data_IF_045262663047
#
_entry.id   IF_045262663047
#
_cell.length_a   1.000
_cell.length_b   1.000
_cell.length_c   1.000
_cell.angle_alpha   90.00
_cell.angle_beta   90.00
_cell.angle_gamma   90.00
#
_symmetry.space_group_name_H-M   'P 1'
#
loop_
_entity.id
_entity.type
_entity.pdbx_description
1 polymer ?
#
# COMPACT_ATOMS: atom_id res chain seq x y z
N UNK A 1 68.68 2.38 -11.85
CA UNK A 1 68.02 1.14 -11.31
C UNK A 1 66.36 1.07 -10.91
N UNK A 2 65.89 1.53 -12.06
CA UNK A 2 64.95 0.86 -12.75
C UNK A 2 63.59 0.01 -11.94
N UNK A 3 62.35 0.36 -12.21
CA UNK A 3 61.34 0.03 -11.69
C UNK A 3 61.39 -1.53 -11.91
N UNK A 4 60.44 -1.95 -11.57
CA UNK A 4 59.68 -3.48 -12.35
C UNK A 4 58.18 -3.57 -12.08
N UNK A 5 57.65 -3.89 -13.05
CA UNK A 5 56.21 -4.30 -13.49
C UNK A 5 55.77 -5.78 -12.54
N UNK A 6 54.31 -5.41 -12.45
CA UNK A 6 53.50 -7.04 -12.30
C UNK A 6 51.74 -6.60 -12.47
N UNK A 7 51.10 -6.33 -13.57
CA UNK A 7 50.91 -7.41 -14.34
C UNK A 7 49.33 -7.99 -14.01
N UNK A 8 48.29 -7.16 -14.84
CA UNK A 8 47.25 -8.18 -15.33
C UNK A 8 46.25 -8.99 -14.65
N UNK A 9 45.11 -8.76 -14.41
CA UNK A 9 43.80 -9.19 -13.85
C UNK A 9 42.64 -9.28 -15.03
N UNK A 10 42.97 -9.22 -16.02
CA UNK A 10 41.41 -9.09 -17.17
C UNK A 10 40.23 -10.41 -17.14
N UNK A 11 38.85 -9.87 -17.10
CA UNK A 11 38.23 -10.72 -17.23
C UNK A 11 37.16 -10.80 -16.40
N UNK A 12 35.90 -10.62 -17.32
CA UNK A 12 34.11 -10.49 -16.31
C UNK A 12 33.37 -10.23 -17.26
N UNK A 13 32.98 -10.80 -18.53
CA UNK A 13 31.80 -10.70 -19.04
C UNK A 13 30.88 -9.27 -18.81
N UNK A 14 31.00 -8.39 -19.18
CA UNK A 14 29.43 -7.59 -19.97
C UNK A 14 28.69 -8.37 -20.43
N UNK A 15 27.80 -9.10 -20.12
CA UNK A 15 26.37 -9.70 -21.04
C UNK A 15 25.43 -8.71 -21.21
N UNK A 16 24.89 -8.61 -22.28
CA UNK A 16 24.00 -7.97 -23.20
C UNK A 16 23.10 -8.20 -22.78
N UNK A 17 22.30 -6.92 -21.69
CA UNK A 17 21.21 -7.58 -21.01
C UNK A 17 19.49 -7.08 -22.49
N UNK A 18 19.76 -8.25 -23.29
CA UNK A 18 18.82 -8.06 -24.51
C UNK A 18 17.54 -7.61 -23.35
N UNK A 19 16.77 -5.88 -24.00
CA UNK A 19 15.72 -5.65 -23.72
C UNK A 19 14.85 -6.32 -24.91
N UNK A 20 13.62 -7.20 -24.21
CA UNK A 20 12.50 -7.37 -24.97
C UNK A 20 11.80 -8.02 -23.99
N UNK A 21 10.53 -7.50 -23.89
CA UNK A 21 8.72 -7.56 -23.80
C UNK A 21 8.08 -6.86 -23.38
N UNK A 22 8.01 -5.44 -24.37
CA UNK A 22 6.61 -5.23 -24.55
C UNK A 22 5.27 -5.87 -24.14
N UNK A 23 4.54 -6.37 -23.08
CA UNK A 23 3.41 -6.88 -23.23
C UNK A 23 2.50 -5.79 -23.55
N UNK A 24 1.77 -5.40 -24.30
CA UNK A 24 0.72 -4.55 -24.71
C UNK A 24 -0.14 -5.58 -24.97
N UNK A 25 -1.17 -5.60 -23.63
CA UNK A 25 -2.56 -6.19 -23.70
C UNK A 25 -3.32 -4.89 -24.35
N UNK A 26 -3.45 -5.23 -25.67
CA UNK A 26 -4.94 -4.28 -26.12
C UNK A 26 -5.51 -5.59 -26.01
N UNK A 27 -7.13 -5.26 -25.19
CA UNK A 27 -7.92 -5.76 -25.18
C UNK A 27 -9.25 -4.79 -25.06
N UNK A 28 -9.68 -4.32 -26.61
CA UNK A 28 -10.88 -3.54 -27.46
C UNK A 28 -11.91 -4.75 -26.26
N UNK A 29 -12.69 -4.42 -25.45
CA UNK A 29 -14.22 -4.68 -25.19
C UNK A 29 -14.93 -3.32 -25.13
N UNK A 30 -15.35 -3.78 -26.67
CA UNK A 30 -16.64 -3.30 -27.45
C UNK A 30 -17.89 -3.42 -26.35
N UNK A 31 -18.47 -3.33 -25.18
CA UNK A 31 -19.66 -3.41 -24.49
C UNK A 31 -20.54 -2.43 -25.29
N UNK A 32 -21.42 -3.35 -26.21
CA UNK A 32 -22.62 -3.14 -26.28
C UNK A 32 -23.81 -3.57 -25.48
N UNK A 33 -24.89 -3.36 -25.30
CA UNK A 33 -25.81 -3.48 -24.17
C UNK A 33 -26.07 -3.19 -22.86
N UNK A 34 -27.28 -2.96 -22.46
CA UNK A 34 -28.62 -2.66 -22.55
C UNK A 34 -29.76 -1.99 -21.89
N UNK A 35 -30.78 -0.48 -22.63
CA UNK A 35 -31.10 -0.14 -21.81
C UNK A 35 -32.08 -0.95 -21.80
N UNK A 36 -32.42 -1.37 -20.05
CA UNK A 36 -33.59 -2.53 -19.31
C UNK A 36 -34.63 -1.56 -18.06
N UNK A 37 -35.32 -0.91 -18.72
CA UNK A 37 -36.25 -0.18 -18.02
C UNK A 37 -37.45 -1.37 -17.79
N UNK A 38 -37.35 -1.73 -16.84
CA UNK A 38 -39.16 -1.73 -16.48
C UNK A 38 -39.75 -1.93 -14.81
N UNK A 39 -40.39 -1.58 -14.38
CA UNK A 39 -40.56 -1.27 -13.02
C UNK A 39 -42.03 -2.21 -13.07
N UNK A 40 -42.17 -2.65 -11.44
CA UNK A 40 -43.09 -3.56 -11.40
C UNK A 40 -42.94 -4.12 -9.47
N UNK A 41 -44.01 -3.36 -8.71
CA UNK A 41 -45.18 -4.22 -7.91
C UNK A 41 -45.13 -5.02 -7.03
N UNK A 42 -45.25 -4.41 -5.52
CA UNK A 42 -45.86 -5.06 -4.99
C UNK A 42 -46.67 -6.44 -4.20
N UNK A 43 -46.55 -6.28 -3.17
CA UNK A 43 -47.34 -7.24 -2.73
C UNK A 43 -46.48 -8.51 -1.34
N UNK A 44 -46.11 -8.63 -0.68
CA UNK A 44 -47.15 -9.37 0.73
C UNK A 44 -47.54 -10.56 0.66
N UNK A 45 -46.90 -11.23 2.02
CA UNK A 45 -47.71 -12.03 2.72
C UNK A 45 -47.08 -12.81 3.94
N UNK A 46 -47.58 -12.71 4.73
CA UNK A 46 -46.51 -13.72 6.27
C UNK A 46 -47.10 -14.81 5.96
N UNK A 47 -46.12 -15.89 6.23
CA UNK A 47 -46.83 -17.69 6.71
C UNK A 47 -45.49 -17.65 7.70
N UNK A 48 -46.21 -17.55 8.89
CA UNK A 48 -45.43 -18.74 9.97
C UNK A 48 -45.61 -19.47 9.95
N UNK A 49 -45.05 -20.40 9.95
CA UNK A 49 -44.82 -22.13 10.07
C UNK A 49 -43.95 -22.11 11.12
N UNK A 50 -44.43 -22.98 12.17
CA UNK A 50 -43.99 -23.01 13.21
C UNK A 50 -43.16 -24.73 13.35
N UNK A 51 -42.08 -24.78 12.87
CA UNK A 51 -41.44 -26.18 12.65
C UNK A 51 -40.91 -26.18 13.83
N UNK A 52 -40.99 -27.30 14.80
CA UNK A 52 -40.16 -27.46 16.54
C UNK A 52 -39.84 -28.56 15.77
N UNK A 53 -38.44 -28.40 15.13
CA UNK A 53 -37.82 -29.32 14.43
C UNK A 53 -36.25 -29.54 15.68
N UNK A 54 -36.11 -30.87 16.09
CA UNK A 54 -35.09 -31.14 16.72
C UNK A 54 -33.80 -30.82 15.77
N UNK A 55 -32.66 -30.00 17.16
CA UNK A 55 -31.69 -29.61 16.94
C UNK A 55 -30.75 -30.70 16.28
N UNK A 56 -29.93 -31.05 15.53
CA UNK A 56 -28.65 -31.68 15.87
C UNK A 56 -27.51 -31.35 16.25
N UNK A 57 -26.45 -32.05 17.15
CA UNK A 57 -26.38 -31.47 17.35
C UNK A 57 -24.52 -31.21 16.77
N UNK A 58 -24.17 -30.74 15.92
CA UNK A 58 -23.32 -30.41 14.80
C UNK A 58 -22.27 -30.14 16.29
N UNK A 59 -21.23 -30.65 16.91
CA UNK A 59 -20.28 -30.14 17.21
C UNK A 59 -19.16 -29.61 16.32
N UNK A 60 -19.63 -28.22 16.26
CA UNK A 60 -19.31 -27.36 14.62
C UNK A 60 -17.30 -27.43 15.35
N UNK A 61 -16.95 -28.03 14.07
CA UNK A 61 -15.61 -28.04 13.73
C UNK A 61 -15.17 -26.59 14.72
N UNK A 62 -14.59 -26.48 15.29
CA UNK A 62 -13.70 -25.53 15.94
C UNK A 62 -13.16 -24.64 14.13
N UNK A 63 -13.64 -23.17 14.08
CA UNK A 63 -13.21 -22.99 12.62
C UNK A 63 -11.56 -22.50 13.10
N UNK A 64 -10.81 -23.07 11.66
CA UNK A 64 -9.64 -22.82 12.10
C UNK A 64 -8.90 -21.75 12.23
N UNK A 65 -8.49 -21.10 13.33
CA UNK A 65 -7.63 -19.98 13.29
C UNK A 65 -7.05 -19.50 12.47
N UNK A 66 -7.89 -17.81 12.08
CA UNK A 66 -7.69 -16.92 11.16
C UNK A 66 -5.74 -16.63 11.28
N UNK A 67 -5.26 -16.86 10.36
CA UNK A 67 -3.57 -16.92 10.56
C UNK A 67 -3.00 -15.41 10.80
N UNK A 68 -4.08 -14.26 10.53
CA UNK A 68 -3.57 -12.88 10.50
C UNK A 68 -3.37 -12.69 9.08
N UNK A 69 -3.24 -11.35 9.05
CA UNK A 69 -2.61 -11.00 7.36
C UNK A 69 -1.94 -9.51 7.21
N UNK A 70 -1.23 -9.38 6.51
CA UNK A 70 -0.32 -8.43 6.55
C UNK A 70 -0.52 -8.00 4.72
N UNK A 71 0.04 -6.63 4.50
CA UNK A 71 0.52 -6.11 3.35
C UNK A 71 1.22 -4.95 3.23
N UNK A 72 1.90 -4.86 2.28
CA UNK A 72 2.73 -3.79 1.82
C UNK A 72 2.36 -3.23 0.66
N UNK A 73 2.92 -1.58 0.49
CA UNK A 73 2.36 -1.16 -0.98
C UNK A 73 3.57 -0.35 -0.99
N UNK A 74 4.27 -0.43 -1.98
CA UNK A 74 5.71 0.47 -2.33
C UNK A 74 5.55 2.19 -2.38
N UNK A 75 5.35 1.90 -3.60
CA UNK A 75 4.54 4.10 -3.91
C UNK A 75 3.40 3.32 -4.50
N UNK A 76 2.38 4.54 -4.39
CA UNK A 76 1.20 4.86 -4.79
C UNK A 76 0.62 6.15 -5.56
N UNK A 77 -0.09 6.56 -6.33
CA UNK A 77 -0.24 7.66 -6.99
C UNK A 77 -1.59 7.59 -7.25
N UNK A 78 -2.73 8.28 -6.89
CA UNK A 78 -3.96 9.35 -7.69
C UNK A 78 -4.08 10.11 -8.19
N UNK A 79 -3.21 10.32 -9.56
CA UNK A 79 -2.72 12.07 -10.33
C UNK A 79 -4.51 12.54 -11.34
N UNK A 80 -5.42 12.68 -11.01
CA UNK A 80 -5.93 13.70 -10.93
C UNK A 80 -7.33 13.56 -12.20
N UNK A 81 -7.70 12.46 -11.65
CA UNK A 81 -9.18 12.39 -12.33
C UNK A 81 -9.71 11.82 -11.35
N UNK A 82 -11.16 12.10 -11.67
CA UNK A 82 -12.05 11.96 -10.76
C UNK A 82 -12.41 10.16 -10.82
N UNK A 83 -12.78 9.81 -9.44
CA UNK A 83 -13.36 8.24 -9.56
C UNK A 83 -13.61 7.50 -10.49
N UNK A 84 -14.55 8.64 -10.90
CA UNK A 84 -15.64 8.70 -12.13
C UNK A 84 -15.50 8.97 -13.92
N UNK A 85 -14.04 9.37 -13.84
CA UNK A 85 -13.88 9.56 -15.24
C UNK A 85 -12.84 8.65 -15.63
N UNK A 86 -13.22 7.92 -17.11
CA UNK A 86 -12.35 6.73 -17.75
C UNK A 86 -11.14 7.62 -18.16
N UNK A 87 -9.59 6.87 -17.43
CA UNK A 87 -8.58 6.97 -17.16
C UNK A 87 -8.17 7.19 -16.22
N UNK A 88 -8.49 7.03 -14.78
CA UNK A 88 -7.77 7.35 -13.72
C UNK A 88 -6.58 6.03 -13.39
N UNK A 89 -5.36 6.62 -13.33
CA UNK A 89 -4.54 5.75 -13.48
C UNK A 89 -4.35 5.28 -12.06
N UNK A 90 -5.09 4.29 -11.12
CA UNK A 90 -4.54 4.22 -9.93
C UNK A 90 -3.45 2.95 -10.34
N UNK A 91 -2.06 3.78 -10.64
CA UNK A 91 -0.49 3.12 -10.05
C UNK A 91 -0.19 2.27 -8.78
N UNK A 92 -0.67 1.07 -8.76
CA UNK A 92 -0.28 0.46 -7.54
C UNK A 92 0.90 -0.21 -8.00
N UNK A 93 2.16 -0.44 -6.88
CA UNK A 93 3.52 -0.42 -7.85
C UNK A 93 4.30 -1.10 -6.70
N UNK A 94 4.54 -2.92 -6.35
CA UNK A 94 5.23 -3.52 -5.70
C UNK A 94 4.57 -3.82 -4.66
N UNK A 95 3.85 -4.83 -4.92
CA UNK A 95 2.27 -5.20 -3.80
C UNK A 95 3.20 -6.31 -2.75
N UNK A 96 2.96 -6.28 -1.35
CA UNK A 96 3.84 -7.87 -0.87
C UNK A 96 2.65 -8.02 0.16
N UNK A 97 1.81 -9.51 0.00
CA UNK A 97 1.20 -10.07 1.07
C UNK A 97 1.14 -11.06 1.67
N UNK A 98 0.86 -11.01 3.02
CA UNK A 98 1.16 -12.42 3.06
C UNK A 98 -0.55 -12.74 3.81
N UNK A 99 -1.28 -14.20 3.75
CA UNK A 99 -0.46 -15.56 3.50
C UNK A 99 -0.65 -15.28 1.76
N UNK A 100 -1.11 -14.71 1.38
CA UNK A 100 -2.01 -15.50 -0.28
C UNK A 100 -0.94 -14.73 -1.34
N UNK A 101 0.14 -14.19 -0.63
CA UNK A 101 0.91 -13.28 -2.43
C UNK A 101 2.41 -13.47 -2.25
N UNK A 102 3.12 -12.70 -2.81
CA UNK A 102 4.73 -12.62 -2.83
C UNK A 102 4.89 -11.86 -1.44
N UNK A 103 6.03 -12.26 -1.33
CA UNK A 103 6.19 -11.54 0.34
C UNK A 103 7.49 -10.15 0.28
N UNK A 104 7.64 -10.26 -0.56
CA UNK A 104 8.93 -9.41 -1.34
C UNK A 104 8.53 -8.97 -2.30
N UNK A 105 8.44 -7.95 -2.78
CA UNK A 105 9.06 -6.97 -4.24
C UNK A 105 9.56 -5.76 -4.31
N UNK A 106 10.42 -5.71 -5.23
CA UNK A 106 11.30 -4.53 -5.39
C UNK A 106 11.58 -4.35 -6.67
N UNK A 107 11.05 -2.94 -7.07
CA UNK A 107 11.02 -2.25 -8.46
C UNK A 107 12.02 -1.07 -8.65
N UNK A 108 12.88 -1.34 -9.73
CA UNK A 108 14.43 -0.31 -9.49
C UNK A 108 13.51 1.01 -9.84
N UNK A 109 12.63 1.71 -10.28
CA UNK A 109 11.90 2.80 -10.53
C UNK A 109 10.30 2.41 -10.86
N UNK A 110 9.76 3.92 -10.73
CA UNK A 110 8.64 3.43 -10.17
C UNK A 110 7.93 5.27 -11.13
N UNK A 111 7.72 5.46 -12.56
CA UNK A 111 7.08 6.01 -12.87
C UNK A 111 5.40 6.53 -12.74
N UNK A 112 5.31 7.97 -12.57
CA UNK A 112 4.43 8.96 -12.27
C UNK A 112 3.80 10.04 -13.63
N UNK A 113 4.24 9.45 -14.87
CA UNK A 113 4.04 10.05 -16.18
C UNK A 113 4.86 11.47 -16.39
N UNK A 114 4.45 12.44 -16.22
CA UNK A 114 4.37 13.78 -16.25
C UNK A 114 5.10 14.12 -14.71
N UNK A 115 4.27 13.67 -13.98
CA UNK A 115 4.65 14.28 -12.25
C UNK A 115 5.68 13.80 -11.65
N UNK A 116 6.97 12.55 -12.61
CA UNK A 116 8.29 11.97 -12.28
C UNK A 116 8.26 10.71 -11.55
N UNK A 117 9.22 10.34 -10.93
CA UNK A 117 9.52 9.05 -10.38
C UNK A 117 9.71 9.14 -9.03
N UNK A 118 9.62 7.83 -8.58
CA UNK A 118 10.26 6.96 -7.18
C UNK A 118 11.04 5.95 -7.78
N UNK A 119 12.08 5.62 -6.92
CA UNK A 119 13.24 4.87 -7.13
C UNK A 119 13.08 4.00 -6.24
N UNK A 120 14.09 3.04 -5.97
CA UNK A 120 13.76 1.76 -5.15
C UNK A 120 12.54 1.63 -4.01
N UNK A 121 11.89 1.33 -4.78
CA UNK A 121 10.18 0.84 -4.47
C UNK A 121 10.50 -0.73 -4.32
N UNK A 122 10.10 -0.45 -2.45
CA UNK A 122 10.03 -2.07 -1.79
C UNK A 122 9.12 -2.26 -1.11
N UNK A 123 8.88 -3.34 -0.87
CA UNK A 123 7.53 -4.11 -0.16
C UNK A 123 7.52 -5.34 0.47
N UNK A 124 7.75 -5.68 1.26
CA UNK A 124 7.50 -6.99 2.03
C UNK A 124 6.26 -7.08 3.55
N UNK A 125 6.24 -8.80 3.38
CA UNK A 125 4.82 -8.86 4.16
C UNK A 125 5.68 -10.16 4.75
N UNK A 126 5.41 -10.30 5.94
CA UNK A 126 5.34 -11.80 6.28
C UNK A 126 4.63 -11.84 7.97
N UNK A 127 4.34 -13.27 7.78
CA UNK A 127 3.47 -13.43 9.16
C UNK A 127 4.32 -15.02 9.65
N UNK A 128 3.64 -15.60 11.11
CA UNK A 128 3.96 -16.67 11.22
C UNK A 128 2.27 -16.99 12.10
N UNK A 129 2.06 -18.33 11.57
CA UNK A 129 0.58 -18.97 11.31
C UNK A 129 0.71 -19.53 12.56
N UNK A 130 1.55 -19.99 13.25
CA UNK A 130 1.56 -20.53 14.60
C UNK A 130 0.99 -19.64 15.58
N UNK A 131 1.60 -18.09 15.95
CA UNK A 131 1.33 -17.30 16.63
C UNK A 131 0.31 -16.32 16.18
N UNK A 132 -0.20 -16.31 15.01
CA UNK A 132 -0.87 -14.99 14.80
C UNK A 132 -0.33 -13.89 14.42
N UNK A 133 1.49 -13.35 14.64
CA UNK A 133 2.21 -12.52 14.42
C UNK A 133 2.17 -12.06 12.79
N UNK A 134 2.05 -10.92 12.58
CA UNK A 134 2.42 -10.09 11.18
C UNK A 134 3.06 -9.13 11.57
N UNK A 135 3.81 -9.06 10.08
CA UNK A 135 4.80 -7.51 9.98
C UNK A 135 4.44 -7.21 8.27
N UNK A 136 4.57 -6.02 8.42
CA UNK A 136 4.99 -5.90 6.28
C UNK A 136 6.12 -4.16 6.95
N UNK A 137 6.46 -4.18 5.77
CA UNK A 137 7.18 -2.73 5.22
C UNK A 137 7.12 -2.46 4.31
N UNK A 138 7.09 -1.00 3.90
CA UNK A 138 7.05 -0.49 2.16
C UNK A 138 7.82 0.91 2.03
N UNK A 139 8.17 1.01 1.50
CA UNK A 139 9.18 2.36 0.95
C UNK A 139 9.95 2.40 -0.14
N UNK A 140 10.28 3.99 -0.51
CA UNK A 140 11.20 4.22 -1.38
C UNK A 140 12.33 4.44 -0.81
N UNK A 141 13.54 4.29 -1.97
CA UNK A 141 14.92 4.96 -1.57
C UNK A 141 14.86 6.54 -2.06
N UNK A 142 14.22 6.76 -3.19
CA UNK A 142 14.08 8.42 -2.97
C UNK A 142 12.95 8.72 -4.43
N UNK A 143 12.41 9.99 -3.73
CA UNK A 143 11.63 10.40 -5.22
C UNK A 143 11.24 11.95 -5.71
N UNK A 144 11.31 12.38 -6.80
CA UNK A 144 11.10 13.65 -7.37
C UNK A 144 9.81 13.83 -8.23
N UNK A 145 8.72 14.49 -7.82
CA UNK A 145 7.29 14.61 -8.21
C UNK A 145 7.26 16.14 -8.36
N UNK A 146 6.86 16.25 -9.68
CA UNK A 146 6.16 17.93 -10.20
C UNK A 146 4.96 17.33 -9.66
N UNK A 147 3.48 18.13 -9.56
CA UNK A 147 2.58 18.46 -9.06
C UNK A 147 2.49 19.94 -9.16
N UNK A 148 2.99 20.45 -10.40
CA UNK A 148 2.42 21.93 -10.92
C UNK A 148 3.14 22.81 -9.97
N UNK A 149 2.09 23.10 -8.96
CA UNK A 149 2.20 24.03 -8.02
C UNK A 149 3.11 23.70 -7.03
N UNK A 150 3.58 22.53 -6.57
CA UNK A 150 3.98 21.50 -5.49
C UNK A 150 4.89 21.25 -6.53
N UNK A 151 6.34 21.14 -6.25
CA UNK A 151 7.32 19.54 -6.25
C UNK A 151 8.39 19.25 -4.95
N UNK A 152 7.91 17.88 -5.05
CA UNK A 152 8.14 17.20 -3.86
C UNK A 152 10.07 16.11 -3.96
N UNK A 153 10.61 16.62 -3.13
CA UNK A 153 11.62 15.97 -3.42
C UNK A 153 11.91 15.26 -1.93
N UNK A 154 12.14 14.10 -2.12
CA UNK A 154 12.15 13.06 -1.20
C UNK A 154 13.33 11.83 -0.95
N UNK A 155 13.82 11.88 0.04
CA UNK A 155 15.20 10.51 0.34
C UNK A 155 14.65 9.18 0.56
N UNK A 156 14.94 8.60 1.64
CA UNK A 156 14.35 7.46 2.01
C UNK A 156 12.94 7.89 2.72
N UNK A 157 12.06 7.15 2.41
CA UNK A 157 10.46 7.09 2.94
C UNK A 157 10.42 5.74 3.31
N UNK A 158 9.88 5.05 4.58
CA UNK A 158 9.48 3.28 4.87
C UNK A 158 8.19 4.30 6.06
N UNK A 159 7.61 2.93 5.72
CA UNK A 159 6.13 2.48 6.66
C UNK A 159 6.25 1.38 7.06
N UNK A 160 6.41 0.90 8.39
CA UNK A 160 6.64 -0.14 9.15
C UNK A 160 5.12 -0.74 9.73
N UNK A 161 3.90 -1.68 9.92
CA UNK A 161 3.58 -1.93 10.83
C UNK A 161 3.81 -3.63 11.63
N UNK A 162 3.22 -3.81 12.60
CA UNK A 162 3.54 -5.12 13.06
C UNK A 162 1.47 -5.53 13.74
N UNK A 163 1.70 -6.77 14.00
CA UNK A 163 0.10 -7.49 14.77
C UNK A 163 0.89 -8.32 15.47
N UNK A 164 -0.11 -8.73 16.41
CA UNK A 164 -0.21 -9.49 17.30
C UNK A 164 -1.28 -9.84 17.71
N UNK A 165 -2.00 -11.30 18.19
CA UNK A 165 -3.18 -11.46 18.69
C UNK A 165 -2.92 -10.60 20.00
N UNK A 166 -4.43 -10.55 20.49
CA UNK A 166 -4.55 -9.84 21.79
C UNK A 166 -3.93 -8.69 22.09
N UNK A 167 -3.34 -7.64 21.42
CA UNK A 167 -2.36 -6.34 21.21
C UNK A 167 -2.86 -5.38 19.88
N UNK A 168 -2.71 -4.17 20.14
CA UNK A 168 -3.31 -3.53 19.38
C UNK A 168 -1.83 -3.45 18.35
N UNK A 169 -2.65 -3.26 17.51
CA UNK A 169 -1.19 -3.14 16.30
C UNK A 169 -0.62 -1.69 16.34
N UNK A 170 1.06 -1.73 15.53
CA UNK A 170 1.82 -1.11 16.23
C UNK A 170 2.11 -0.28 14.82
N UNK A 171 2.71 0.69 14.69
CA UNK A 171 2.95 1.37 13.23
C UNK A 171 3.79 2.33 13.35
N UNK A 172 4.59 2.77 12.48
CA UNK A 172 5.71 3.78 12.86
C UNK A 172 5.93 4.35 11.28
N UNK A 173 6.69 5.06 10.83
CA UNK A 173 7.47 5.95 9.71
C UNK A 173 8.80 6.47 9.83
N UNK A 174 9.24 6.46 8.47
CA UNK A 174 10.05 7.57 8.93
C UNK A 174 10.64 8.26 7.10
N UNK A 175 10.67 9.03 6.99
CA UNK A 175 10.87 10.46 5.92
C UNK A 175 12.16 11.25 5.87
N UNK A 176 13.65 10.71 5.12
CA UNK A 176 14.53 11.80 5.10
C UNK A 176 14.50 12.56 3.74
N UNK A 177 15.60 13.80 4.21
CA UNK A 177 15.60 14.52 3.30
C UNK A 177 14.63 14.97 2.11
N UNK A 178 13.64 14.94 3.06
CA UNK A 178 12.28 15.42 2.34
C UNK A 178 12.02 17.29 2.23
N UNK A 179 12.11 17.46 1.58
CA UNK A 179 11.76 18.62 1.16
C UNK A 179 10.71 19.05 0.00
N UNK A 180 9.18 20.45 0.46
CA UNK A 180 8.46 20.54 -0.14
C UNK A 180 8.93 21.87 -0.95
N UNK A 181 8.80 22.15 -2.10
CA UNK A 181 8.97 23.22 -2.70
C UNK A 181 7.54 23.83 -3.47
N UNK A 182 7.06 25.05 -2.87
CA UNK A 182 5.85 25.38 -3.20
C UNK A 182 6.32 27.12 -4.10
N UNK A 183 5.81 26.97 -5.40
CA UNK A 183 5.95 28.22 -6.43
C UNK A 183 5.63 28.88 -5.67
N UNK A 184 6.44 30.38 -5.18
CA UNK A 184 6.17 31.39 -5.26
C UNK A 184 6.79 31.88 -3.44
N UNK A 185 6.80 30.89 -3.02
CA UNK A 185 6.82 30.46 -1.50
C UNK A 185 8.49 29.95 -0.91
N UNK A 186 8.59 29.96 0.35
CA UNK A 186 9.81 29.06 0.70
C UNK A 186 9.21 27.98 0.87
N UNK A 187 10.67 26.58 0.32
CA UNK A 187 10.55 24.93 0.49
C UNK A 187 10.27 25.13 1.64
N UNK A 188 9.24 23.96 2.25
CA UNK A 188 9.22 23.28 3.66
C UNK A 188 9.82 22.43 3.79
N UNK A 189 10.33 22.18 4.68
CA UNK A 189 11.26 20.91 5.54
C UNK A 189 10.35 20.01 6.09
N UNK A 190 10.44 18.65 5.90
CA UNK A 190 9.55 17.72 7.06
C UNK A 190 10.92 16.99 7.76
N UNK A 191 9.52 16.83 8.76
CA UNK A 191 10.95 16.14 9.87
C UNK A 191 10.81 14.61 9.71
N UNK A 192 12.07 14.52 9.30
CA UNK A 192 12.79 13.00 9.66
C UNK A 192 11.75 11.41 9.96
N UNK A 193 11.58 12.02 11.51
CA UNK A 193 10.75 10.95 12.39
C UNK A 193 9.37 11.42 12.44
N UNK A 194 9.11 11.92 12.14
CA UNK A 194 7.42 12.23 12.18
C UNK A 194 6.57 11.48 13.00
N UNK A 195 5.61 12.75 14.46
CA UNK A 195 5.31 12.13 15.30
C UNK A 195 3.98 10.96 14.61
N UNK A 196 3.39 10.18 15.10
CA UNK A 196 2.05 9.80 14.71
C UNK A 196 1.02 10.76 13.94
N UNK A 197 -0.03 10.81 13.03
CA UNK A 197 -0.88 11.93 12.44
C UNK A 197 -0.42 12.85 12.38
N UNK A 198 0.90 13.37 11.92
CA UNK A 198 1.54 14.80 11.50
C UNK A 198 1.20 15.33 10.60
N UNK A 199 0.54 16.59 10.22
CA UNK A 199 -0.08 17.41 9.38
C UNK A 199 0.91 18.80 9.16
N UNK A 200 1.37 18.47 7.76
CA UNK A 200 1.99 19.73 7.43
C UNK A 200 1.23 20.64 6.67
N UNK A 201 0.74 21.75 6.78
CA UNK A 201 0.10 22.53 6.02
C UNK A 201 1.27 23.45 4.68
N UNK A 202 0.69 23.26 3.36
CA UNK A 202 1.47 23.84 2.46
C UNK A 202 1.26 25.42 2.37
N UNK A 203 1.74 26.43 2.12
CA UNK A 203 2.07 28.15 1.94
C UNK A 203 1.24 28.17 0.98
N UNK A 204 0.10 28.79 0.86
CA UNK A 204 -0.36 29.73 0.05
C UNK A 204 -1.95 28.79 -0.36
N UNK A 205 -2.05 27.69 0.49
CA UNK A 205 -3.32 26.55 0.22
C UNK A 205 -3.29 26.06 -0.92
N UNK A 206 -1.23 25.65 -0.95
CA UNK A 206 -1.20 25.09 -2.13
C UNK A 206 -1.59 23.29 -1.63
N UNK A 207 -1.75 23.26 -0.78
CA UNK A 207 -2.26 21.80 -0.19
C UNK A 207 -1.79 20.81 1.09
N UNK A 208 -1.49 19.55 1.14
CA UNK A 208 -1.41 19.11 2.45
C UNK A 208 -0.20 17.95 2.41
N UNK A 209 0.37 17.67 3.25
CA UNK A 209 1.30 16.63 3.62
C UNK A 209 1.22 15.94 4.86
N UNK A 210 0.16 14.75 5.04
CA UNK A 210 0.09 13.74 6.10
C UNK A 210 1.22 12.61 5.98
N UNK A 211 2.02 13.24 7.31
CA UNK A 211 3.22 12.18 7.60
C UNK A 211 3.18 10.86 9.01
N UNK A 212 3.46 9.89 8.51
CA UNK A 212 3.41 8.73 9.84
C UNK A 212 1.60 8.64 9.79
N UNK A 213 0.78 8.85 9.02
CA UNK A 213 -0.82 8.37 9.38
C UNK A 213 -0.99 7.01 9.76
N UNK A 214 -1.88 6.89 10.51
CA UNK A 214 -2.31 5.69 11.10
C UNK A 214 -3.79 5.63 10.98
N UNK A 215 -4.14 4.90 10.24
CA UNK A 215 -6.05 4.65 10.27
C UNK A 215 -6.38 3.37 10.56
N UNK A 216 -6.46 3.38 12.08
CA UNK A 216 -7.26 2.11 12.33
C UNK A 216 -8.99 1.40 11.74
N UNK A 217 -8.91 0.36 10.92
CA UNK A 217 -10.17 0.23 10.26
C UNK A 217 -11.06 -0.69 11.77
N UNK A 218 -12.23 -1.09 11.08
CA UNK A 218 -13.35 -1.32 12.01
C UNK A 218 -12.90 -2.80 12.57
N UNK A 219 -12.23 -3.93 11.82
CA UNK A 219 -11.98 -5.02 11.79
C UNK A 219 -10.57 -5.24 12.29
N UNK A 220 -10.06 -3.70 13.12
CA UNK A 220 -8.88 -4.22 13.75
C UNK A 220 -7.87 -4.11 12.89
N UNK A 221 -7.67 -4.07 11.62
CA UNK A 221 -6.76 -3.77 11.15
C UNK A 221 -5.90 -2.62 11.45
N UNK A 222 -4.92 -2.10 11.09
CA UNK A 222 -3.98 -0.64 11.00
C UNK A 222 -3.11 -0.74 9.61
N UNK A 223 -3.38 0.34 8.93
CA UNK A 223 -3.08 0.98 8.12
C UNK A 223 -1.84 2.32 8.30
N UNK A 224 -0.79 1.84 7.84
CA UNK A 224 0.26 3.15 7.82
C UNK A 224 0.76 4.13 6.49
N UNK A 225 0.18 5.05 6.40
CA UNK A 225 1.18 5.70 5.52
C UNK A 225 2.28 6.42 5.70
N UNK A 226 3.28 6.20 5.52
CA UNK A 226 4.52 7.30 5.64
C UNK A 226 4.37 8.57 5.07
N UNK A 227 4.35 9.14 4.05
CA UNK A 227 4.70 10.33 3.36
C UNK A 227 3.06 10.31 2.65
N UNK A 228 1.77 10.63 2.72
CA UNK A 228 0.91 11.19 1.67
C UNK A 228 0.49 12.68 1.51
N UNK A 229 0.76 13.29 -0.11
CA UNK A 229 0.85 14.61 -0.20
C UNK A 229 -0.63 14.51 -1.08
N UNK A 230 -1.09 15.69 -0.55
CA UNK A 230 -2.18 16.42 -1.34
C UNK A 230 -2.27 17.29 -2.24
N UNK A 231 -2.75 17.78 -3.64
CA UNK A 231 -2.43 18.83 -3.84
C UNK A 231 -3.80 18.81 -4.89
N UNK A 232 -4.79 19.96 -4.55
CA UNK A 232 -5.58 20.13 -5.38
C UNK A 232 -6.42 18.17 -5.30
N UNK A 233 -6.34 18.15 -6.31
CA UNK A 233 -7.30 16.75 -6.91
C UNK A 233 -6.34 15.53 -7.19
N UNK A 234 -4.94 16.35 -6.61
CA UNK A 234 -3.58 15.19 -6.99
C UNK A 234 -3.57 14.59 -5.61
N UNK A 235 -3.09 13.07 -5.47
CA UNK A 235 -2.69 12.69 -4.25
C UNK A 235 -1.67 11.74 -4.85
N UNK A 236 -0.74 11.71 -3.61
CA UNK A 236 0.67 10.64 -3.87
C UNK A 236 0.92 10.13 -2.39
N UNK A 237 0.90 9.01 -2.37
CA UNK A 237 1.33 8.18 -0.80
C UNK A 237 2.80 7.29 -1.45
N UNK A 238 3.48 7.59 -0.44
CA UNK A 238 4.88 6.76 -0.84
C UNK A 238 5.03 6.18 0.69
N UNK A 239 5.09 4.55 0.76
CA UNK A 239 5.12 3.65 1.50
C UNK A 239 3.36 3.52 2.55
N UNK A 240 3.47 2.63 1.85
CA UNK A 240 1.63 2.54 2.68
C UNK A 240 1.82 0.37 3.21
N UNK A 241 1.52 0.40 4.39
CA UNK A 241 1.42 -0.83 4.86
C UNK A 241 0.33 -1.33 6.06
N UNK A 242 -0.27 -2.30 5.76
CA UNK A 242 -2.10 -2.51 6.21
C UNK A 242 -0.93 -3.95 7.09
N UNK A 243 -1.57 -3.69 8.54
CA UNK A 243 -1.48 -4.95 9.45
C UNK A 243 -2.44 -5.41 10.48
N UNK A 244 -2.86 -6.69 9.98
CA UNK A 244 -4.43 -7.18 10.73
C UNK A 244 -4.12 -8.16 11.68
N UNK A 245 -4.27 -8.29 12.77
CA UNK A 245 -3.86 -9.53 14.08
C UNK A 245 -4.67 -10.43 13.47
N UNK A 246 -3.73 -11.68 13.76
CA UNK A 246 -4.59 -12.77 13.59
C UNK A 246 -5.19 -13.17 14.96
N UNK A 247 -6.36 -14.00 14.91
CA UNK A 247 -7.27 -14.17 16.15
C UNK A 247 -6.55 -15.50 16.27
N UNK A 248 -6.02 -15.67 17.98
CA UNK A 248 -4.84 -16.00 18.68
C UNK A 248 -5.69 -17.93 19.09
N UNK A 249 -4.93 -18.36 19.61
CA UNK A 249 -5.46 -20.05 19.81
C UNK A 249 -5.95 -19.45 21.07
N UNK A 250 -5.97 -18.55 21.81
CA UNK A 250 -6.14 -17.95 23.00
C UNK A 250 -7.60 -17.29 23.24
N UNK A 251 -7.95 -17.29 22.06
CA UNK A 251 -9.67 -16.72 21.80
C UNK A 251 -10.71 -18.19 21.60
N UNK A 252 -10.16 -19.18 21.32
CA UNK A 252 -10.71 -20.48 21.65
C UNK A 252 -11.03 -21.28 23.29
N UNK A 253 -11.29 -20.02 24.15
CA UNK A 253 -11.83 -20.41 25.46
C UNK A 253 -13.22 -20.93 25.44
N UNK A 254 -13.41 -22.50 25.85
CA UNK A 254 -14.05 -23.65 25.92
C UNK A 254 -15.43 -22.64 26.04
N UNK A 255 -16.59 -23.14 24.87
CA UNK A 255 -18.02 -23.14 25.52
C UNK A 255 -18.49 -24.04 26.60
N UNK A 256 -18.77 -23.51 27.90
CA UNK A 256 -19.33 -23.97 28.75
C UNK A 256 -20.51 -24.59 28.54
#
# INVERSE_FOLDING_TARGET
>A
MDPCHGADGAGGGAGPWHVDRMISILSGARWRGARGARRGALCATALLAAVTGAAPAWAGAADPADPGSSGGLGAFARLGQRPDEPGALALAEGQATYPAGPRRVSLATVAFGEAGSAHDVTASASGDAATGRVRARAGVGDAALDLETVRLRVGAVHAECSAAPGSAPLGSATVEGAAIAVRGARDVALEPRPAPGTTVALPGGAGRAYLNERITEADGALTVHALRLRVGDREVTLGSVTCRPGTGAADQEDPA
#
